data_IF_850232977900
#
_entry.id   IF_850232977900
#
_cell.length_a   1.000
_cell.length_b   1.000
_cell.length_c   1.000
_cell.angle_alpha   90.00
_cell.angle_beta   90.00
_cell.angle_gamma   90.00
#
_symmetry.space_group_name_H-M   'P 1'
#
loop_
_entity.id
_entity.type
_entity.pdbx_description
1 polymer ?
#
# COMPACT_ATOMS: atom_id res chain seq x y z
N UNK A 1 -0.38 -2.68 -15.46
CA UNK A 1 -0.82 -2.61 -16.61
C UNK A 1 -0.53 -4.25 -17.41
N UNK A 2 0.80 -4.33 -17.93
CA UNK A 2 1.69 -5.30 -18.99
C UNK A 2 1.30 -6.54 -18.36
N UNK A 3 1.60 -6.75 -16.97
CA UNK A 3 1.45 -8.65 -16.52
C UNK A 3 0.23 -8.73 -16.73
N UNK A 4 -1.27 -7.56 -16.42
CA UNK A 4 -2.41 -7.91 -16.08
C UNK A 4 -2.99 -8.11 -17.57
N UNK A 5 -2.68 -7.32 -19.09
CA UNK A 5 -2.64 -7.69 -20.24
C UNK A 5 -2.36 -8.76 -20.83
N UNK A 6 -1.40 -9.68 -20.14
CA UNK A 6 -0.78 -11.24 -20.90
C UNK A 6 -1.28 -12.07 -20.21
N UNK A 7 -2.01 -11.75 -18.78
CA UNK A 7 -2.10 -12.98 -17.63
C UNK A 7 -3.80 -13.06 -17.38
N UNK A 8 -4.39 -11.89 -17.33
CA UNK A 8 -6.05 -11.23 -16.63
C UNK A 8 -6.88 -11.24 -17.62
N UNK A 9 -7.73 -12.38 -18.59
CA UNK A 9 -8.35 -12.29 -19.68
C UNK A 9 -9.67 -12.78 -19.14
N UNK A 10 -10.05 -13.15 -17.90
CA UNK A 10 -11.32 -12.94 -17.71
C UNK A 10 -11.45 -13.22 -15.85
N UNK A 11 -12.69 -13.39 -15.45
CA UNK A 11 -13.27 -12.83 -14.09
C UNK A 11 -12.39 -13.69 -13.43
N UNK A 12 -12.21 -15.42 -13.45
CA UNK A 12 -12.21 -16.45 -13.09
C UNK A 12 -10.29 -15.73 -12.62
N UNK A 13 -9.58 -15.59 -13.71
CA UNK A 13 -8.00 -15.50 -13.76
C UNK A 13 -7.96 -14.09 -12.90
N UNK A 14 -8.70 -13.06 -12.86
CA UNK A 14 -8.87 -11.65 -12.00
C UNK A 14 -8.76 -12.80 -10.64
N UNK A 15 -9.91 -13.28 -10.07
CA UNK A 15 -9.66 -13.95 -8.82
C UNK A 15 -8.55 -14.93 -8.59
N UNK A 16 -7.84 -15.47 -9.24
CA UNK A 16 -7.28 -16.14 -8.98
C UNK A 16 -6.42 -15.87 -8.77
N UNK A 17 -5.44 -14.12 -9.46
CA UNK A 17 -4.73 -13.54 -9.41
C UNK A 17 -4.84 -12.83 -7.82
N UNK A 18 -6.08 -12.63 -7.86
CA UNK A 18 -6.50 -11.87 -6.09
C UNK A 18 -5.92 -12.86 -5.21
N UNK A 19 -6.61 -13.84 -5.30
CA UNK A 19 -6.36 -14.75 -4.31
C UNK A 19 -4.27 -15.67 -4.12
N UNK A 20 -3.61 -14.95 -4.77
CA UNK A 20 -2.35 -15.02 -4.82
C UNK A 20 -1.73 -13.93 -4.56
N UNK A 21 -2.37 -12.79 -4.48
CA UNK A 21 -2.13 -11.57 -3.85
C UNK A 21 -1.86 -11.18 -2.27
N UNK A 22 -3.61 -11.97 -1.90
CA UNK A 22 -3.35 -11.78 -0.94
C UNK A 22 -2.82 -12.39 0.05
N UNK A 23 -2.46 -13.49 -0.31
CA UNK A 23 -1.44 -14.31 0.45
C UNK A 23 -0.40 -13.68 0.89
N UNK A 24 0.30 -12.69 -0.12
CA UNK A 24 1.63 -12.29 0.15
C UNK A 24 1.11 -10.65 0.82
N UNK A 25 0.67 -10.30 0.46
CA UNK A 25 0.04 -8.76 0.56
C UNK A 25 0.32 -8.53 1.91
N UNK A 26 -0.05 -9.51 3.51
CA UNK A 26 0.25 -8.98 4.71
C UNK A 26 1.74 -8.81 4.79
N UNK A 27 2.56 -9.58 4.09
CA UNK A 27 3.93 -9.51 4.34
C UNK A 27 4.70 -8.74 3.28
N UNK A 28 3.88 -8.01 2.78
CA UNK A 28 4.50 -6.63 1.81
C UNK A 28 3.74 -5.42 2.41
N UNK A 29 3.46 -4.57 1.54
CA UNK A 29 2.84 -3.32 1.95
C UNK A 29 2.10 -3.19 3.36
N UNK A 30 1.27 -3.94 3.19
CA UNK A 30 0.27 -3.86 4.57
C UNK A 30 0.94 -4.57 5.73
N UNK A 31 2.18 -5.42 6.05
CA UNK A 31 3.28 -5.40 7.07
C UNK A 31 3.76 -4.35 7.09
N UNK A 32 4.27 -4.02 5.98
CA UNK A 32 5.46 -2.59 6.02
C UNK A 32 4.46 -1.23 6.91
N UNK A 33 3.26 -1.26 6.40
CA UNK A 33 2.60 -0.39 7.20
C UNK A 33 1.94 -0.20 8.49
N UNK A 34 1.90 -1.78 8.44
CA UNK A 34 1.65 -1.72 10.21
C UNK A 34 3.04 -1.79 11.21
N UNK A 35 4.13 -2.23 10.55
CA UNK A 35 5.71 -1.53 11.24
C UNK A 35 5.92 -0.13 11.27
N UNK A 36 5.32 0.42 10.29
CA UNK A 36 5.95 1.95 10.48
C UNK A 36 5.15 2.53 11.48
N UNK A 37 3.83 2.27 11.25
CA UNK A 37 2.64 2.92 12.31
C UNK A 37 3.61 1.83 13.54
N UNK A 38 3.94 1.07 14.09
CA UNK A 38 3.88 0.21 15.00
C UNK A 38 5.52 1.64 15.92
N UNK A 39 6.48 1.02 14.68
CA UNK A 39 7.68 2.18 15.11
C UNK A 39 8.04 3.23 14.24
N UNK A 40 6.84 4.20 14.52
CA UNK A 40 6.89 5.55 13.86
C UNK A 40 7.71 6.80 14.55
N UNK A 41 8.37 5.78 15.82
CA UNK A 41 8.75 7.07 17.05
C UNK A 41 10.68 6.37 17.05
N UNK A 42 10.56 5.36 16.06
CA UNK A 42 12.21 5.09 15.92
C UNK A 42 12.79 4.98 14.45
N UNK A 43 13.58 6.14 14.44
CA UNK A 43 13.86 6.28 13.18
C UNK A 43 14.96 5.70 12.57
N UNK A 44 15.65 4.72 13.34
CA UNK A 44 16.58 3.74 12.46
C UNK A 44 15.51 2.96 12.16
N UNK A 45 14.57 2.26 12.74
CA UNK A 45 13.89 1.55 12.39
C UNK A 45 13.16 1.79 11.18
N UNK A 46 12.68 2.75 10.88
CA UNK A 46 11.80 3.62 9.67
C UNK A 46 12.68 3.61 8.40
N UNK A 47 14.07 4.13 8.82
CA UNK A 47 15.05 3.68 7.88
C UNK A 47 15.21 2.67 7.00
N UNK A 48 15.12 1.33 7.98
CA UNK A 48 15.61 0.10 7.67
C UNK A 48 13.87 -0.06 6.81
N UNK A 49 13.04 0.05 7.28
CA UNK A 49 11.79 -0.43 6.64
C UNK A 49 11.35 0.29 4.88
N UNK A 50 11.90 1.30 5.31
CA UNK A 50 12.34 1.98 3.46
C UNK A 50 12.59 1.14 2.60
N UNK A 51 14.21 1.02 3.09
CA UNK A 51 14.93 0.08 2.49
C UNK A 51 14.33 -1.19 2.16
N UNK A 52 13.98 -1.84 2.78
CA UNK A 52 12.85 -3.23 2.71
C UNK A 52 12.09 -3.04 1.85
N UNK A 53 11.14 -2.12 2.14
CA UNK A 53 10.32 -1.36 1.20
C UNK A 53 10.69 -1.49 -0.32
N UNK A 54 11.56 -0.68 -0.70
CA UNK A 54 12.18 -0.79 -1.75
C UNK A 54 12.70 -2.11 -2.44
N UNK A 55 13.77 -2.47 -1.30
CA UNK A 55 14.44 -4.33 -1.99
C UNK A 55 12.90 -5.09 -2.47
N UNK A 56 11.90 -4.92 -1.65
CA UNK A 56 10.53 -6.10 -1.65
C UNK A 56 10.05 -5.55 -3.41
N UNK A 57 9.87 -4.57 -3.97
CA UNK A 57 9.61 -3.98 -4.84
C UNK A 57 10.60 -4.00 -6.48
N UNK A 58 10.84 -5.66 -6.83
CA UNK A 58 11.73 -6.07 -8.03
C UNK A 58 12.02 -4.78 -9.25
N UNK A 59 10.29 -4.70 -9.21
CA UNK A 59 10.15 -3.92 -10.57
C UNK A 59 10.13 -2.60 -10.48
N UNK A 60 11.01 -1.54 -11.20
CA UNK A 60 11.54 -0.65 -11.13
C UNK A 60 10.24 0.91 -11.25
N UNK A 61 9.03 0.22 -12.04
CA UNK A 61 7.79 0.81 -12.08
C UNK A 61 6.92 1.11 -11.01
N UNK A 62 6.96 -0.72 -10.20
CA UNK A 62 6.23 -0.50 -8.80
C UNK A 62 6.79 0.46 -7.88
N UNK A 63 8.37 -0.20 -7.87
CA UNK A 63 8.82 1.07 -6.65
C UNK A 63 8.81 2.62 -7.07
N UNK A 64 9.08 3.14 -8.54
CA UNK A 64 8.91 4.43 -8.51
C UNK A 64 7.41 5.18 -8.49
N UNK A 65 6.00 3.96 -8.79
CA UNK A 65 4.71 4.31 -8.27
C UNK A 65 4.72 4.89 -6.77
N UNK A 66 4.97 3.44 -6.14
CA UNK A 66 5.48 3.87 -4.95
C UNK A 66 5.66 4.89 -4.29
N UNK A 67 7.11 5.64 -4.87
CA UNK A 67 7.70 6.80 -4.03
C UNK A 67 6.90 8.12 -5.01
N UNK A 68 6.39 7.71 -5.85
CA UNK A 68 5.45 9.11 -6.49
C UNK A 68 4.23 9.49 -5.79
N UNK A 69 3.60 8.38 -5.80
CA UNK A 69 2.43 8.67 -4.67
C UNK A 69 2.99 8.69 -3.11
N UNK A 70 3.85 8.83 -2.32
CA UNK A 70 4.25 8.96 -1.13
C UNK A 70 4.84 10.59 -1.63
N UNK A 71 5.36 11.14 -2.47
CA UNK A 71 5.91 12.23 -2.64
C UNK A 71 4.88 13.34 -2.82
N UNK A 72 3.40 12.94 -3.25
CA UNK A 72 2.27 13.57 -3.49
C UNK A 72 1.70 13.51 -2.23
N UNK A 73 1.55 12.72 -1.49
CA UNK A 73 0.94 12.31 -0.44
C UNK A 73 1.61 13.58 0.15
N UNK A 74 2.65 13.57 0.67
CA UNK A 74 3.41 14.30 1.80
C UNK A 74 2.91 15.75 1.28
N UNK A 75 3.70 16.08 -0.47
CA UNK A 75 3.34 17.52 -0.44
C UNK A 75 2.38 18.11 -0.51
N UNK A 76 0.95 17.38 -0.31
CA UNK A 76 -0.09 17.11 -0.09
C UNK A 76 -0.52 18.20 1.22
N UNK A 77 -0.29 17.33 2.09
CA UNK A 77 -0.13 17.23 3.74
C UNK A 77 0.61 18.78 3.88
N UNK A 78 1.79 18.98 3.36
CA UNK A 78 2.46 20.24 3.47
C UNK A 78 1.55 21.29 3.43
N UNK A 79 1.33 21.30 1.62
CA UNK A 79 0.38 22.22 1.53
C UNK A 79 -0.90 22.70 2.02
N UNK A 80 -1.47 21.88 3.14
CA UNK A 80 -2.69 21.85 3.61
C UNK A 80 -2.37 22.78 5.07
N UNK A 81 -1.25 22.77 5.38
CA UNK A 81 -0.14 22.94 6.97
C UNK A 81 -0.74 22.17 7.70
N UNK A 82 -0.69 20.18 7.68
CA UNK A 82 -1.14 19.19 8.10
C UNK A 82 0.11 18.21 8.27
N UNK A 83 1.11 18.53 7.77
CA UNK A 83 2.18 17.54 7.89
C UNK A 83 3.03 17.22 8.92
N UNK A 84 2.75 16.11 9.86
CA UNK A 84 3.44 15.78 11.47
C UNK A 84 4.34 15.91 11.39
N UNK A 85 5.36 15.74 12.68
CA UNK A 85 6.72 16.21 12.71
C UNK A 85 8.01 14.72 12.07
N UNK A 86 7.25 13.55 12.47
CA UNK A 86 7.46 12.03 11.72
C UNK A 86 7.72 12.31 10.33
N UNK A 87 6.49 12.90 10.04
CA UNK A 87 6.01 12.95 8.22
C UNK A 87 7.13 13.87 7.64
N UNK A 88 7.31 15.18 8.77
CA UNK A 88 8.25 15.94 8.21
C UNK A 88 9.61 15.42 8.03
N UNK A 89 9.80 15.03 9.06
CA UNK A 89 11.31 14.61 9.26
C UNK A 89 11.93 13.24 8.34
N UNK A 90 10.62 11.90 8.09
CA UNK A 90 10.88 11.41 7.04
C UNK A 90 10.61 12.26 5.58
N UNK A 91 10.26 12.99 5.33
CA UNK A 91 10.28 14.17 3.92
C UNK A 91 11.53 14.58 3.69
N UNK A 92 12.28 14.95 5.19
CA UNK A 92 13.99 15.51 4.66
C UNK A 92 14.89 14.23 5.00
N UNK A 93 14.19 13.31 5.32
CA UNK A 93 15.15 11.90 4.96
C UNK A 93 15.19 11.70 3.28
N UNK A 94 13.86 11.79 2.77
CA UNK A 94 14.05 11.38 1.32
C UNK A 94 14.80 12.40 0.40
N UNK A 95 14.35 13.93 1.04
CA UNK A 95 15.17 14.73 0.21
C UNK A 95 16.51 14.60 0.18
N UNK A 96 17.49 14.10 1.53
CA UNK A 96 18.65 14.14 1.69
C UNK A 96 19.14 12.45 0.95
N UNK A 97 18.23 11.84 0.19
CA UNK A 97 18.71 10.56 0.01
C UNK A 97 18.70 9.62 0.66
N UNK A 98 18.57 9.30 1.91
CA UNK A 98 18.68 8.39 3.52
C UNK A 98 17.83 7.42 3.10
N UNK A 99 16.66 8.07 2.97
CA UNK A 99 15.41 7.42 2.36
C UNK A 99 14.66 7.39 0.72
N UNK A 100 14.09 6.31 0.09
CA UNK A 100 13.34 5.74 -0.66
C UNK A 100 12.20 6.66 -1.22
N UNK A 101 11.69 6.70 -0.04
CA UNK A 101 9.62 7.56 0.59
C UNK A 101 9.24 6.49 -0.33
N UNK A 102 9.09 5.48 0.32
CA UNK A 102 8.10 4.41 0.11
C UNK A 102 6.62 4.68 0.65
N UNK A 103 5.70 4.90 -0.18
CA UNK A 103 4.32 5.24 0.57
C UNK A 103 3.68 4.17 1.75
N UNK A 104 3.99 2.86 1.90
CA UNK A 104 3.10 2.44 3.04
C UNK A 104 3.90 2.96 4.18
N UNK A 105 5.20 3.42 4.38
CA UNK A 105 6.00 3.91 5.19
C UNK A 105 5.68 5.30 5.60
N UNK A 106 5.34 6.26 4.55
CA UNK A 106 4.57 7.59 4.97
C UNK A 106 3.36 7.60 5.56
N UNK A 107 2.43 6.63 5.28
CA UNK A 107 1.62 7.00 5.59
C UNK A 107 1.36 6.05 7.25
N UNK A 108 2.26 5.06 7.29
CA UNK A 108 1.98 4.15 8.84
C UNK A 108 2.44 5.57 10.14
N UNK A 109 3.88 6.29 9.51
CA UNK A 109 4.00 7.74 10.10
C UNK A 109 3.04 8.37 10.56
N UNK A 110 2.48 8.73 9.79
CA UNK A 110 1.48 9.69 9.53
C UNK A 110 0.20 9.61 10.27
N UNK A 111 -0.43 7.95 10.08
CA UNK A 111 -1.47 7.71 10.76
C UNK A 111 -0.97 7.52 12.48
N UNK A 112 0.02 7.12 12.90
CA UNK A 112 0.41 6.77 14.35
C UNK A 112 0.88 7.98 15.08
N UNK A 113 1.53 9.02 14.24
CA UNK A 113 1.09 10.21 15.00
C UNK A 113 -0.64 10.98 15.20
N UNK A 114 -1.25 10.89 14.42
CA UNK A 114 -2.86 10.98 14.54
C UNK A 114 -3.22 10.05 14.93
N UNK A 115 -3.19 9.18 15.78
CA UNK A 115 -3.85 8.00 16.50
C UNK A 115 -4.50 7.62 16.10
N UNK A 116 -4.24 7.30 14.98
CA UNK A 116 -5.10 6.74 13.84
C UNK A 116 -5.53 5.29 13.82
N UNK A 117 -6.96 4.39 14.35
CA UNK A 117 -6.92 3.11 14.66
C UNK A 117 -6.16 2.26 13.78
N UNK A 118 -5.36 1.68 14.00
CA UNK A 118 -4.30 0.76 12.68
C UNK A 118 -4.92 -0.16 12.26
N UNK A 119 -5.93 -1.13 12.62
CA UNK A 119 -6.72 -1.94 11.73
C UNK A 119 -7.66 -1.14 10.96
N UNK A 120 -8.52 -0.04 11.12
CA UNK A 120 -9.38 0.71 10.52
C UNK A 120 -8.24 1.21 9.17
N UNK A 121 -6.63 1.64 9.18
CA UNK A 121 -5.93 1.75 8.63
C UNK A 121 -5.60 1.15 7.46
N UNK A 122 -5.14 -0.08 7.81
CA UNK A 122 -4.93 -1.66 7.37
C UNK A 122 -6.23 -1.79 6.36
N UNK A 123 -7.36 -2.06 6.54
CA UNK A 123 -8.57 -2.12 5.73
C UNK A 123 -8.41 -1.10 4.94
N UNK A 124 -8.65 0.55 4.78
CA UNK A 124 -8.63 1.16 4.24
C UNK A 124 -7.57 1.35 2.97
N UNK A 125 -6.63 0.78 3.69
CA UNK A 125 -5.39 0.90 2.53
C UNK A 125 -4.90 -0.11 1.74
N UNK A 126 -5.78 -1.41 2.08
CA UNK A 126 -6.05 -2.51 1.26
C UNK A 126 -7.24 -2.92 0.69
N UNK A 127 -8.65 -2.58 1.03
CA UNK A 127 -9.40 -1.86 0.25
C UNK A 127 -8.77 -1.01 -1.05
N UNK A 128 -7.99 0.00 -0.41
CA UNK A 128 -7.89 0.67 -1.89
C UNK A 128 -6.93 -0.29 -2.75
N UNK A 129 -6.12 -0.61 -2.63
CA UNK A 129 -5.09 -1.65 -3.28
C UNK A 129 -6.00 -2.20 -4.16
N UNK A 130 -7.22 -3.07 -3.50
CA UNK A 130 -7.64 -4.30 -4.04
C UNK A 130 -8.48 -3.49 -5.59
N UNK A 131 -9.30 -2.59 -5.03
CA UNK A 131 -10.61 -1.39 -5.70
C UNK A 131 -9.22 -1.38 -6.81
N UNK A 132 -8.29 -0.86 -6.83
CA UNK A 132 -7.56 -0.22 -7.80
C UNK A 132 -7.11 -1.03 -9.15
N UNK A 133 -6.48 -2.62 -8.25
CA UNK A 133 -7.00 -3.95 -9.15
C UNK A 133 -7.91 -3.74 -9.83
N UNK A 134 -8.88 -4.03 -9.60
CA UNK A 134 -10.16 -4.53 -10.13
C UNK A 134 -10.50 -3.38 -11.30
N UNK A 135 -10.65 -2.46 -10.53
CA UNK A 135 -10.98 -1.09 -11.19
C UNK A 135 -9.93 -0.72 -12.86
N UNK A 136 -8.57 -1.41 -12.48
CA UNK A 136 -7.77 -1.24 -13.99
C UNK A 136 -8.06 -2.90 -14.85
N UNK A 137 -8.69 -4.05 -14.27
CA UNK A 137 -8.77 -5.11 -14.28
C UNK A 137 -9.93 -4.78 -15.70
N UNK A 138 -11.08 -4.41 -15.17
CA UNK A 138 -12.40 -4.17 -15.67
C UNK A 138 -12.21 -2.88 -16.83
N UNK A 139 -10.96 -2.02 -16.94
CA UNK A 139 -10.62 -1.24 -17.80
C UNK A 139 -10.03 -1.65 -18.92
N UNK A 140 -9.07 -3.03 -18.68
CA UNK A 140 -8.28 -3.75 -19.45
C UNK A 140 -8.95 -5.20 -20.11
N UNK A 141 -9.39 -5.46 -19.62
CA UNK A 141 -10.45 -6.97 -19.38
C UNK A 141 -11.61 -7.01 -19.58
N UNK A 142 -12.15 -7.61 -21.20
CA UNK A 142 -13.94 -7.52 -21.23
C UNK A 142 -14.65 -7.81 -19.79
N UNK A 143 -14.62 -7.22 -18.86
CA UNK A 143 -15.18 -7.68 -17.84
C UNK A 143 -16.42 -6.50 -17.42
N UNK A 144 -17.69 -6.93 -17.22
CA UNK A 144 -18.17 -5.83 -16.89
C UNK A 144 -17.87 -5.40 -15.15
N UNK A 145 -18.91 -3.65 -15.17
CA UNK A 145 -18.53 -3.12 -13.65
C UNK A 145 -19.16 -4.12 -12.90
N UNK A 146 -20.27 -4.79 -13.20
CA UNK A 146 -21.25 -5.64 -12.37
C UNK A 146 -20.35 -6.77 -11.57
N UNK A 147 -19.22 -7.50 -12.53
CA UNK A 147 -18.53 -8.13 -11.69
C UNK A 147 -17.38 -7.77 -11.56
N UNK A 148 -16.73 -6.38 -11.61
CA UNK A 148 -15.88 -5.82 -10.73
C UNK A 148 -16.20 -5.60 -9.54
N UNK A 149 -17.61 -5.86 -8.83
CA UNK A 149 -18.34 -5.32 -8.11
C UNK A 149 -18.46 -6.48 -7.48
N UNK A 150 -18.79 -7.57 -7.45
CA UNK A 150 -19.04 -8.81 -7.04
C UNK A 150 -17.09 -9.09 -6.76
N UNK A 151 -16.92 -8.91 -7.63
CA UNK A 151 -15.16 -9.35 -7.12
C UNK A 151 -14.40 -8.13 -6.13
N UNK A 152 -14.93 -7.19 -5.88
CA UNK A 152 -14.72 -6.27 -4.53
C UNK A 152 -15.09 -7.07 -3.68
N UNK A 153 -16.51 -7.35 -3.44
CA UNK A 153 -17.46 -7.49 -2.67
C UNK A 153 -16.76 -9.00 -2.15
N UNK A 154 -16.27 -9.60 -2.64
CA UNK A 154 -15.85 -11.28 -2.10
C UNK A 154 -14.48 -10.76 -1.28
N UNK A 155 -13.87 -10.30 -1.67
CA UNK A 155 -12.41 -10.10 -1.86
C UNK A 155 -12.22 -9.10 -0.28
N UNK A 156 -12.91 -8.21 -0.31
CA UNK A 156 -13.28 -7.49 0.53
C UNK A 156 -13.33 -8.26 2.31
N UNK A 157 -14.34 -9.10 2.10
CA UNK A 157 -14.19 -9.99 3.70
C UNK A 157 -12.87 -10.96 3.48
N UNK A 158 -12.33 -11.44 2.78
CA UNK A 158 -10.60 -11.86 2.94
C UNK A 158 -9.64 -11.42 3.15
N UNK A 159 -9.90 -9.92 2.69
CA UNK A 159 -8.99 -8.66 3.23
C UNK A 159 -9.03 -8.71 5.00
N UNK A 160 -9.31 -8.74 5.58
CA UNK A 160 -9.81 -9.05 7.25
C UNK A 160 -8.63 -9.79 7.79
N UNK A 161 -8.49 -11.22 6.76
CA UNK A 161 -7.63 -12.05 7.52
C UNK A 161 -6.26 -11.69 7.22
N UNK A 162 -5.96 -11.03 5.84
CA UNK A 162 -4.99 -10.72 5.22
C UNK A 162 -4.34 -9.74 6.74
N UNK A 163 -5.31 -8.44 6.91
CA UNK A 163 -5.33 -7.24 8.59
C UNK A 163 -4.80 -8.44 9.39
N UNK A 164 -5.83 -9.12 9.87
CA UNK A 164 -5.43 -9.76 11.06
C UNK A 164 -3.64 -10.51 11.04
N UNK A 165 -2.83 -11.17 9.58
CA UNK A 165 -2.07 -11.42 9.63
C UNK A 165 -0.63 -10.05 9.93
N UNK A 166 -0.80 -9.36 9.17
CA UNK A 166 -0.67 -7.88 9.29
C UNK A 166 -0.13 -7.51 10.06
N UNK A 167 -0.98 -7.42 11.37
CA UNK A 167 -1.14 -7.00 12.63
C UNK A 167 -0.35 -7.79 13.99
N UNK A 168 0.01 -8.63 13.08
CA UNK A 168 0.79 -9.73 14.21
C UNK A 168 2.11 -10.18 13.65
N UNK A 169 2.43 -9.22 12.85
CA UNK A 169 3.89 -9.01 12.42
C UNK A 169 4.74 -7.92 12.88
#
# INVERSE_FOLDING_TARGET
DYVVRDRIRSEKELSEYLEGFLQIFPYNDLGLLALAYKYFADHEVILYLDQAAAAMKSAKEIRQGSIRMSSRYIKAREAIGDCTPGLCWYNKMVKEKKASGCHPVALGIYAAELEFPVQQLLIMYGYNVISAIVNNAVKLVPLSQMAGQRILNEYFEKLESAVQIALHI
#
